data_IF_056796135026
#
_entry.id   IF_056796135026
#
_cell.length_a   1.000
_cell.length_b   1.000
_cell.length_c   1.000
_cell.angle_alpha   90.00
_cell.angle_beta   90.00
_cell.angle_gamma   90.00
#
_symmetry.space_group_name_H-M   'P 1'
#
loop_
_entity.id
_entity.type
_entity.pdbx_description
1 polymer ?
#
# COMPACT_ATOMS: atom_id res chain seq x y z
N UNK A 1 10.24 23.33 7.19
CA UNK A 1 9.01 22.31 7.20
C UNK A 1 9.19 21.85 8.52
N UNK A 2 8.02 21.99 9.55
CA UNK A 2 8.17 21.49 11.11
C UNK A 2 9.37 19.85 10.89
N UNK A 3 8.63 19.05 10.52
CA UNK A 3 9.69 17.95 10.29
C UNK A 3 10.66 18.06 9.87
N UNK A 4 11.40 18.64 9.08
CA UNK A 4 12.95 18.81 8.69
C UNK A 4 13.29 19.90 10.40
N UNK A 5 12.88 20.70 10.61
CA UNK A 5 13.07 21.18 12.42
C UNK A 5 13.17 20.33 13.66
N UNK A 6 12.45 19.59 13.54
CA UNK A 6 13.12 18.74 14.36
C UNK A 6 13.50 17.43 14.09
N UNK A 7 13.63 17.29 12.60
CA UNK A 7 15.07 16.39 12.31
C UNK A 7 16.67 16.99 12.30
N UNK A 8 16.73 18.42 12.12
CA UNK A 8 17.49 19.02 12.75
C UNK A 8 18.26 19.27 14.31
N UNK A 9 17.34 18.77 15.13
CA UNK A 9 17.34 18.80 16.28
C UNK A 9 17.58 17.49 16.89
N UNK A 10 17.55 16.62 16.33
CA UNK A 10 17.91 14.70 16.50
C UNK A 10 19.11 14.34 15.95
N UNK A 11 20.11 13.46 16.35
CA UNK A 11 21.17 12.88 16.16
C UNK A 11 21.32 11.43 16.16
N UNK A 12 22.51 11.51 15.36
CA UNK A 12 22.56 9.83 15.15
C UNK A 12 21.31 9.09 15.21
N UNK A 13 21.19 7.97 16.27
CA UNK A 13 20.01 6.54 16.33
C UNK A 13 18.72 7.71 16.38
N UNK A 14 18.94 8.52 17.56
CA UNK A 14 17.34 9.15 17.88
C UNK A 14 16.83 9.48 16.62
N UNK A 15 17.38 9.83 15.77
CA UNK A 15 16.72 10.56 14.29
C UNK A 15 15.92 9.96 13.62
N UNK A 16 17.01 8.63 13.79
CA UNK A 16 16.81 7.36 12.72
C UNK A 16 15.29 7.00 13.21
N UNK A 17 15.25 6.66 14.38
CA UNK A 17 14.58 6.16 14.95
C UNK A 17 13.12 6.80 15.04
N UNK A 18 12.85 8.50 15.34
CA UNK A 18 11.91 8.59 15.04
C UNK A 18 11.55 9.17 13.80
N UNK A 19 12.30 9.32 12.93
CA UNK A 19 11.82 8.89 11.42
C UNK A 19 10.96 7.70 11.14
N UNK A 20 11.72 6.69 11.74
CA UNK A 20 10.73 5.23 11.29
C UNK A 20 9.63 5.25 11.37
N UNK A 21 9.29 5.88 13.36
CA UNK A 21 8.66 5.71 13.59
C UNK A 21 7.23 6.61 13.25
N UNK A 22 7.73 7.91 12.76
CA UNK A 22 6.85 8.68 11.68
C UNK A 22 6.38 8.23 11.02
N UNK A 23 7.31 7.48 10.06
CA UNK A 23 7.05 7.29 8.53
C UNK A 23 6.26 5.88 8.67
N UNK A 24 6.23 4.76 9.81
CA UNK A 24 5.80 3.66 10.43
C UNK A 24 3.76 4.26 10.16
N UNK A 25 3.60 5.77 11.50
CA UNK A 25 2.51 6.18 11.47
C UNK A 25 1.79 6.54 10.49
N UNK A 26 2.43 7.43 9.92
CA UNK A 26 2.45 7.75 8.38
C UNK A 26 1.66 7.02 7.13
N UNK A 27 2.58 5.72 7.05
CA UNK A 27 2.28 4.57 6.27
C UNK A 27 0.98 3.68 6.56
N UNK A 28 0.60 3.33 7.90
CA UNK A 28 -0.76 3.03 8.36
C UNK A 28 -1.76 3.87 8.60
N UNK A 29 -1.73 4.97 8.77
CA UNK A 29 -2.88 5.99 8.33
C UNK A 29 -3.12 5.78 7.10
N UNK A 30 -2.15 6.06 5.63
CA UNK A 30 -2.94 5.48 4.70
C UNK A 30 -2.99 4.56 4.21
N UNK A 31 -2.53 3.03 4.80
CA UNK A 31 -3.25 1.84 4.46
C UNK A 31 -4.66 2.22 5.11
N UNK A 32 -4.89 2.49 6.13
CA UNK A 32 -6.30 2.49 6.81
C UNK A 32 -7.20 3.37 6.12
N UNK A 33 -6.40 4.55 5.52
CA UNK A 33 -7.17 5.59 4.78
C UNK A 33 -7.47 4.75 3.59
N UNK A 34 -7.00 4.41 2.68
CA UNK A 34 -6.94 3.29 1.27
C UNK A 34 -8.16 2.24 1.32
N UNK A 35 -8.21 1.90 2.61
CA UNK A 35 -9.01 1.02 2.93
C UNK A 35 -10.76 1.36 3.14
N UNK A 36 -10.66 3.01 3.40
CA UNK A 36 -12.39 3.26 3.48
C UNK A 36 -12.58 4.12 2.41
N UNK A 37 -12.54 3.83 0.90
CA UNK A 37 -13.20 4.29 0.01
C UNK A 37 -12.92 3.42 -1.01
N UNK A 38 -13.76 3.78 -1.76
CA UNK A 38 -14.31 2.73 -2.96
C UNK A 38 -13.40 3.63 -4.37
N UNK A 39 -12.41 3.31 -4.61
CA UNK A 39 -11.70 3.86 -5.95
C UNK A 39 -12.18 3.16 -7.37
N UNK A 40 -12.21 4.34 -8.40
CA UNK A 40 -13.12 4.22 -10.00
C UNK A 40 -10.74 4.49 -10.52
N UNK A 41 -10.97 3.82 -11.76
CA UNK A 41 -10.73 4.48 -12.50
C UNK A 41 -9.66 5.64 -12.76
N UNK A 42 -10.57 6.29 -12.24
CA UNK A 42 -9.89 7.95 -12.37
C UNK A 42 -9.31 8.33 -11.09
N UNK A 43 -10.00 7.43 -9.78
CA UNK A 43 -9.35 7.76 -8.60
C UNK A 43 -8.04 7.33 -8.25
N UNK A 44 -7.85 5.87 -9.36
CA UNK A 44 -6.79 5.15 -9.40
C UNK A 44 -5.53 6.20 -9.92
N UNK A 45 -5.60 6.72 -11.02
CA UNK A 45 -4.64 7.81 -11.26
C UNK A 45 -4.06 8.67 -9.86
N UNK A 46 -5.31 9.17 -9.37
CA UNK A 46 -4.79 10.45 -8.44
C UNK A 46 -4.05 9.69 -6.99
N UNK A 47 -4.66 8.58 -6.76
CA UNK A 47 -4.33 7.77 -6.04
C UNK A 47 -2.43 7.34 -5.92
N UNK A 48 -2.15 7.08 -7.25
CA UNK A 48 -0.56 6.89 -7.99
C UNK A 48 -0.17 8.39 -7.94
N UNK A 49 -0.38 9.52 -8.13
CA UNK A 49 0.24 10.68 -8.00
C UNK A 49 0.33 10.81 -6.92
N UNK A 50 -0.26 10.60 -5.79
CA UNK A 50 -0.48 10.85 -4.37
C UNK A 50 0.79 9.77 -3.85
N UNK A 51 0.30 8.72 -3.81
CA UNK A 51 1.84 7.63 -3.49
C UNK A 51 3.08 8.18 -3.62
N UNK A 52 2.92 8.55 -5.03
CA UNK A 52 4.10 9.23 -5.50
C UNK A 52 5.04 10.40 -4.69
N UNK A 53 4.09 11.18 -4.47
CA UNK A 53 4.25 12.40 -3.59
C UNK A 53 4.76 11.94 -2.28
N UNK A 54 4.28 10.92 -1.45
CA UNK A 54 4.35 10.37 -0.23
C UNK A 54 5.93 9.67 -0.13
N UNK A 55 5.96 9.09 -1.51
CA UNK A 55 7.34 8.65 -1.40
C UNK A 55 8.82 9.68 -1.74
N UNK A 56 8.34 10.61 -2.50
CA UNK A 56 9.18 11.73 -2.84
C UNK A 56 9.94 12.26 -1.37
N UNK A 57 8.32 12.63 -0.43
CA UNK A 57 8.38 13.07 0.39
C UNK A 57 8.97 12.53 2.02
N UNK A 58 9.19 10.97 2.28
CA UNK A 58 9.63 10.67 2.46
C UNK A 58 11.61 9.75 2.12
N UNK A 59 11.33 9.94 1.38
CA UNK A 59 12.75 9.79 0.49
C UNK A 59 13.62 10.89 0.99
N UNK A 60 13.14 11.90 1.29
CA UNK A 60 14.02 13.26 1.87
C UNK A 60 14.68 12.89 3.02
N UNK A 61 13.70 12.39 4.17
CA UNK A 61 14.46 11.58 5.24
C UNK A 61 15.67 10.81 5.29
N UNK A 62 16.15 10.53 4.23
CA UNK A 62 17.41 9.40 4.59
C UNK A 62 17.64 8.17 4.84
N UNK A 63 16.74 7.65 5.44
CA UNK A 63 16.33 6.40 5.59
C UNK A 63 16.12 5.21 4.71
N UNK A 64 16.99 4.87 4.30
CA UNK A 64 16.44 3.64 3.60
C UNK A 64 15.47 2.83 3.95
N UNK A 65 15.37 1.99 4.93
CA UNK A 65 13.93 1.23 5.52
C UNK A 65 12.58 1.90 5.16
N UNK A 66 12.71 3.36 5.57
CA UNK A 66 11.58 4.29 4.93
C UNK A 66 11.46 4.30 3.80
N UNK A 67 12.19 4.32 2.80
CA UNK A 67 12.16 4.26 1.22
C UNK A 67 11.67 3.22 0.62
N UNK A 68 12.54 2.11 1.32
CA UNK A 68 11.45 0.43 0.86
C UNK A 68 10.24 0.34 1.24
N UNK A 69 9.60 0.45 2.83
CA UNK A 69 8.72 0.62 3.21
C UNK A 69 7.56 1.51 1.92
N UNK A 70 7.85 2.61 1.60
CA UNK A 70 6.94 3.65 0.51
C UNK A 70 7.06 3.17 -0.26
N UNK A 71 8.24 2.74 -0.93
CA UNK A 71 8.21 1.98 -2.12
C UNK A 71 7.22 0.53 -2.52
N UNK A 72 6.97 0.00 -1.14
CA UNK A 72 6.06 -1.11 -1.45
C UNK A 72 4.11 -0.52 -1.61
N UNK A 73 4.25 0.73 -0.97
CA UNK A 73 2.99 1.06 -1.76
C UNK A 73 2.73 1.29 -2.65
N UNK A 74 3.83 1.46 -4.01
CA UNK A 74 3.83 1.28 -5.57
C UNK A 74 2.66 0.35 -5.99
N UNK A 75 3.18 -0.98 -5.13
CA UNK A 75 2.29 -2.32 -5.57
C UNK A 75 1.17 -2.55 -5.40
N UNK A 76 0.39 -1.38 -4.59
CA UNK A 76 -1.13 -0.74 -3.87
C UNK A 76 -1.47 -0.65 -4.89
N UNK A 77 -0.89 0.97 -5.54
CA UNK A 77 -1.33 1.86 -7.06
C UNK A 77 -1.20 0.86 -7.73
N UNK A 78 -0.65 0.09 -8.80
CA UNK A 78 -0.13 -0.65 -9.46
C UNK A 78 -1.76 -1.73 -9.58
N UNK A 79 -2.41 -2.53 -8.62
CA UNK A 79 -3.22 -3.14 -8.26
C UNK A 79 -4.37 -2.04 -8.75
N UNK A 80 -4.92 -0.91 -8.48
CA UNK A 80 -5.74 0.00 -8.91
C UNK A 80 -6.17 0.54 -10.32
N UNK A 81 -4.63 0.38 -10.44
CA UNK A 81 -4.35 0.92 -12.57
C UNK A 81 -4.61 -0.01 -13.51
N UNK A 82 -4.12 -1.66 -12.77
CA UNK A 82 -4.39 -2.39 -13.51
C UNK A 82 -5.66 -2.80 -14.07
N UNK A 83 -5.93 -3.08 -15.51
CA UNK A 83 -7.14 -3.44 -16.20
C UNK A 83 -7.60 -4.99 -15.07
N UNK A 84 -9.31 -5.07 -15.41
CA UNK A 84 -9.94 -6.43 -14.41
C UNK A 84 -9.20 -7.65 -15.42
N UNK A 85 -8.71 -7.77 -16.51
CA UNK A 85 -8.41 -8.74 -17.39
C UNK A 85 -6.94 -9.21 -17.13
N UNK A 86 -6.19 -8.18 -16.49
CA UNK A 86 -4.69 -8.65 -16.22
C UNK A 86 -4.59 -8.64 -14.79
N UNK A 87 -5.29 -8.44 -14.10
CA UNK A 87 -5.54 -8.81 -12.18
C UNK A 87 -4.71 -10.05 -12.40
N UNK A 88 -5.34 -11.03 -12.56
CA UNK A 88 -4.78 -12.31 -12.20
C UNK A 88 -3.27 -12.68 -13.29
N UNK A 89 -2.77 -12.65 -14.09
CA UNK A 89 -1.57 -12.23 -14.41
C UNK A 89 -0.98 -11.27 -13.60
N UNK A 90 -1.02 -10.43 -13.75
CA UNK A 90 0.13 -9.49 -12.65
C UNK A 90 -0.34 -10.11 -11.35
N UNK A 91 -1.35 -11.01 -10.29
CA UNK A 91 -0.74 -11.03 -9.16
C UNK A 91 -0.02 -12.92 -9.12
N UNK A 92 0.02 -13.48 -10.45
CA UNK A 92 0.69 -14.53 -10.42
C UNK A 92 1.98 -14.48 -10.69
N UNK A 93 2.28 -13.07 -11.09
CA UNK A 93 4.10 -12.75 -11.89
C UNK A 93 4.26 -11.99 -10.75
N UNK A 94 3.56 -11.12 -9.91
CA UNK A 94 3.96 -10.48 -9.39
C UNK A 94 3.31 -10.49 -7.46
N UNK A 95 3.84 -11.20 -6.95
CA UNK A 95 3.35 -11.76 -5.72
C UNK A 95 3.42 -10.07 -4.68
N UNK A 96 2.91 -10.54 -3.82
CA UNK A 96 2.78 -9.44 -2.51
C UNK A 96 4.09 -9.39 -1.93
N UNK A 97 4.68 -8.13 -2.04
CA UNK A 97 5.65 -7.41 -1.41
C UNK A 97 5.53 -7.24 0.13
N UNK A 98 6.30 -7.38 1.20
CA UNK A 98 6.52 -6.96 2.33
C UNK A 98 6.13 -5.08 2.39
N UNK A 99 5.47 -4.96 2.99
CA UNK A 99 4.70 -5.32 4.33
C UNK A 99 3.18 -6.43 4.26
N UNK A 100 3.37 -6.20 2.57
CA UNK A 100 1.94 -6.77 2.62
C UNK A 100 1.58 -8.22 2.31
N UNK A 101 0.53 -8.57 3.04
CA UNK A 101 0.49 -10.47 2.88
C UNK A 101 -1.11 -10.64 1.79
N UNK A 102 -1.03 -11.76 1.09
CA UNK A 102 -1.95 -11.59 0.50
C UNK A 102 -3.48 -12.02 1.10
N UNK A 103 -3.76 -11.52 2.42
CA UNK A 103 -5.20 -11.01 2.99
C UNK A 103 -5.07 -9.84 2.48
N UNK A 104 -4.10 -8.88 3.26
CA UNK A 104 -4.14 -7.17 3.36
C UNK A 104 -4.43 -7.04 1.69
N UNK A 105 -3.73 -7.61 0.19
CA UNK A 105 -3.96 -7.53 -1.20
C UNK A 105 -5.78 -7.62 -1.22
N UNK A 106 -6.35 -8.67 -0.98
CA UNK A 106 -7.94 -9.20 -0.89
C UNK A 106 -8.76 -7.71 -0.30
N UNK A 107 -7.72 -6.86 0.87
CA UNK A 107 -8.58 -5.93 1.11
C UNK A 107 -8.65 -5.11 0.57
N UNK A 108 -7.41 -4.81 -0.30
CA UNK A 108 -7.50 -3.35 -1.22
C UNK A 108 -8.34 -3.49 -2.58
N UNK A 109 -8.37 -5.51 -3.40
CA UNK A 109 -9.46 -5.32 -4.37
C UNK A 109 -10.56 -4.90 -3.75
N UNK A 110 -10.92 -5.35 -2.62
CA UNK A 110 -12.21 -5.07 -2.50
C UNK A 110 -13.00 -3.46 -2.31
N UNK A 111 -12.30 -2.63 -2.72
CA UNK A 111 -12.06 -1.23 -2.82
C UNK A 111 -12.14 -0.87 -4.64
N UNK A 112 -11.75 -1.43 -5.07
CA UNK A 112 -12.10 -1.62 -6.48
C UNK A 112 -13.72 -1.29 -7.03
N UNK A 113 -14.40 -0.49 -7.95
CA UNK A 113 -15.47 -0.34 -7.91
C UNK A 113 -15.95 -1.28 -9.09
N UNK A 114 -15.16 -1.73 -9.92
CA UNK A 114 -14.85 -2.59 -10.99
C UNK A 114 -14.65 -3.88 -10.52
N UNK A 115 -14.78 -4.41 -9.50
CA UNK A 115 -14.75 -5.77 -8.92
C UNK A 115 -16.06 -6.26 -8.24
N UNK A 116 -16.77 -7.58 -8.64
CA UNK A 116 -17.55 -7.52 -7.41
C UNK A 116 -17.10 -8.70 -6.53
N UNK A 117 -17.93 -8.99 -5.81
CA UNK A 117 -17.36 -9.94 -4.72
C UNK A 117 -16.51 -10.91 -5.30
N UNK A 118 -17.53 -11.67 -6.48
CA UNK A 118 -17.21 -12.98 -7.01
C UNK A 118 -15.77 -12.99 -7.77
N UNK A 119 -15.48 -11.54 -8.53
CA UNK A 119 -14.13 -11.54 -8.54
C UNK A 119 -13.16 -11.20 -7.94
N UNK A 120 -13.63 -11.05 -6.44
CA UNK A 120 -12.62 -11.02 -5.68
C UNK A 120 -11.74 -12.21 -4.55
N UNK A 121 -13.17 -13.12 -4.96
CA UNK A 121 -13.42 -14.31 -4.71
C UNK A 121 -12.15 -14.84 -5.44
N UNK A 122 -12.73 -15.21 -7.18
CA UNK A 122 -11.57 -15.91 -7.72
C UNK A 122 -9.93 -15.47 -7.62
N UNK A 123 -9.95 -14.02 -7.77
CA UNK A 123 -8.70 -13.77 -6.96
C UNK A 123 -7.89 -14.31 -5.77
N UNK A 124 -8.33 -14.21 -4.80
CA UNK A 124 -7.97 -15.09 -3.48
C UNK A 124 -7.22 -16.39 -4.12
N UNK A 125 -7.79 -17.44 -4.63
CA UNK A 125 -7.14 -18.31 -5.08
C UNK A 125 -5.96 -18.51 -5.77
N UNK A 126 -5.82 -17.24 -6.51
CA UNK A 126 -4.38 -17.24 -7.51
C UNK A 126 -3.14 -16.48 -6.72
N UNK A 127 -3.97 -15.79 -5.23
CA UNK A 127 -3.07 -15.45 -4.23
C UNK A 127 -2.76 -16.31 -3.40
N UNK A 128 -3.48 -17.40 -3.54
CA UNK A 128 -3.27 -18.68 -2.32
C UNK A 128 -3.82 -18.56 -0.63
N UNK A 129 -4.65 -17.72 -0.87
CA UNK A 129 -5.81 -17.24 0.54
C UNK A 129 -6.13 -18.57 0.73
N UNK A 130 -6.77 -19.46 1.72
CA UNK A 130 -6.96 -20.35 2.33
C UNK A 130 -8.74 -19.84 2.47
N UNK A 131 -9.77 -20.72 2.21
CA UNK A 131 -11.06 -20.19 2.61
C UNK A 131 -11.49 -20.53 3.79
N UNK A 132 -11.88 -18.73 4.27
CA UNK A 132 -12.18 -18.65 5.29
C UNK A 132 -13.43 -19.25 6.01
N UNK A 133 -13.43 -20.05 6.64
CA UNK A 133 -14.29 -21.07 7.45
C UNK A 133 -15.52 -20.24 7.49
N UNK A 134 -16.58 -20.39 6.87
CA UNK A 134 -17.86 -19.76 7.52
C UNK A 134 -17.84 -20.17 8.81
N UNK A 135 -17.85 -19.26 9.45
CA UNK A 135 -18.70 -19.72 11.16
C UNK A 135 -19.93 -20.36 10.73
N UNK A 136 -20.21 -20.91 11.27
CA UNK A 136 -21.55 -21.28 11.22
C UNK A 136 -22.46 -21.26 12.64
#
# INVERSE_FOLDING_TARGET
GYIQEVMANLDGHNRVLFAQSMAGMVFDGLCAHLRGYQVNDIGALVLRADISRYQTCMDSLQVSSISTLFRSLKYISDLFIVTKSYLAPFLSEQPPQAPFTSAHIVDFLRQRVDLTNADVQALTKVLGVPKAKAAG
#
